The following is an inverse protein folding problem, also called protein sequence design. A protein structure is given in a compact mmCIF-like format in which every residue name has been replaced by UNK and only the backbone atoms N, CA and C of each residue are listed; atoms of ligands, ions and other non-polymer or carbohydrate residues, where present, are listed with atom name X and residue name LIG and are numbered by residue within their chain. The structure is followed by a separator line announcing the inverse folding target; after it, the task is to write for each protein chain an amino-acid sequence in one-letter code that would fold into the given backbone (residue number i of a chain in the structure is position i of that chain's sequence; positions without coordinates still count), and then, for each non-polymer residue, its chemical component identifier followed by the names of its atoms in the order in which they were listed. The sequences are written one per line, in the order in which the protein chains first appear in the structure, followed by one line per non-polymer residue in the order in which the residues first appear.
data_IF_860120368003
#
_entry.id   IF_860120368003
#
_cell.length_a   1.000
_cell.length_b   1.000
_cell.length_c   1.000
_cell.angle_alpha   90.00
_cell.angle_beta   90.00
_cell.angle_gamma   90.00
#
_symmetry.space_group_name_H-M   'P 1'
#
loop_
_entity.id
_entity.type
_entity.pdbx_description
1 polymer ?
#
# COMPACT_ATOMS: atom_id res chain seq x y z
N UNK A 1 6.49 23.99 -2.69
CA UNK A 1 7.02 25.07 -2.47
C UNK A 1 6.89 25.95 -0.55
N UNK A 2 7.49 26.44 -0.36
CA UNK A 2 7.70 26.79 1.35
C UNK A 2 7.20 28.72 1.09
N UNK A 3 6.63 29.03 1.92
CA UNK A 3 6.18 30.33 2.48
C UNK A 3 6.75 30.14 3.85
N UNK A 4 7.83 31.24 3.67
CA UNK A 4 8.42 31.34 5.51
C UNK A 4 8.14 32.81 5.61
N UNK A 5 7.11 32.90 7.00
CA UNK A 5 7.07 34.62 7.41
C UNK A 5 7.89 34.38 8.74
N UNK A 6 8.67 35.29 8.78
CA UNK A 6 9.45 35.42 9.94
C UNK A 6 9.19 36.67 10.70
N UNK A 7 8.77 36.48 11.84
CA UNK A 7 8.29 37.72 13.17
C UNK A 7 9.46 37.34 14.13
N UNK A 8 10.37 38.69 14.42
CA UNK A 8 11.29 37.92 15.71
C UNK A 8 10.33 37.69 17.00
N UNK A 9 10.84 36.94 17.53
CA UNK A 9 11.08 36.66 19.19
C UNK A 9 10.30 35.81 19.74
N UNK A 10 11.12 34.69 20.34
CA UNK A 10 11.11 33.36 21.01
C UNK A 10 10.37 32.39 19.86
N UNK A 11 11.36 31.38 19.63
CA UNK A 11 11.14 30.24 19.02
C UNK A 11 10.53 29.24 20.05
N UNK A 12 8.73 29.38 19.69
CA UNK A 12 7.81 28.34 20.13
C UNK A 12 7.97 27.88 18.73
N UNK A 13 8.75 26.22 18.56
CA UNK A 13 8.39 25.20 17.78
C UNK A 13 7.01 24.98 17.64
N UNK A 14 6.25 25.25 17.61
CA UNK A 14 4.79 24.91 17.40
C UNK A 14 4.74 23.71 15.87
N UNK A 15 5.39 22.35 16.60
CA UNK A 15 5.39 21.53 15.77
C UNK A 15 3.53 21.34 15.73
N UNK A 16 2.92 22.63 14.56
CA UNK A 16 1.64 21.67 13.98
C UNK A 16 1.53 20.77 13.84
N UNK A 17 1.76 19.85 14.05
CA UNK A 17 1.03 18.24 14.05
C UNK A 17 -0.16 18.57 13.56
N UNK A 18 -0.45 18.48 12.02
CA UNK A 18 -1.92 18.82 11.53
C UNK A 18 -1.86 17.29 11.55
N UNK A 19 -2.35 16.44 12.44
CA UNK A 19 -3.25 15.10 12.58
C UNK A 19 -3.79 15.88 11.47
N UNK A 20 -4.01 15.21 9.90
CA UNK A 20 -5.02 14.89 9.08
C UNK A 20 -6.00 13.84 9.49
N UNK A 21 -6.56 14.15 10.54
CA UNK A 21 -7.76 13.42 10.74
C UNK A 21 -8.42 12.95 9.45
N UNK A 22 -7.80 12.57 8.60
CA UNK A 22 -9.06 12.15 7.71
C UNK A 22 -9.44 11.47 8.17
N UNK A 23 -11.17 12.01 8.16
CA UNK A 23 -12.24 11.33 7.81
C UNK A 23 -12.45 10.15 6.89
N UNK A 24 -11.06 9.60 6.55
CA UNK A 24 -11.25 8.57 5.80
C UNK A 24 -12.42 7.57 6.69
N UNK A 25 -13.45 7.39 5.91
CA UNK A 25 -14.28 6.53 5.85
C UNK A 25 -13.78 5.08 5.19
N UNK A 26 -13.56 3.95 6.58
CA UNK A 26 -12.62 2.86 6.34
C UNK A 26 -13.11 2.15 4.98
N UNK A 27 -12.37 1.55 3.70
CA UNK A 27 -13.17 0.59 3.34
C UNK A 27 -13.47 -0.85 3.87
N UNK A 28 -14.29 -0.84 3.25
CA UNK A 28 -14.93 -2.20 3.49
C UNK A 28 -14.47 -3.56 2.60
N UNK A 29 -14.31 -4.85 2.91
CA UNK A 29 -14.50 -5.76 1.67
C UNK A 29 -15.42 -5.67 0.79
N UNK A 30 -16.94 -5.30 1.51
CA UNK A 30 -18.30 -5.36 0.41
C UNK A 30 -18.17 -3.79 -0.25
N UNK A 31 -16.87 -3.08 0.42
CA UNK A 31 -16.68 -1.51 -0.71
C UNK A 31 -16.10 -1.85 -2.24
N UNK A 32 -15.09 -2.91 -1.59
CA UNK A 32 -13.95 -3.00 -3.34
C UNK A 32 -14.90 -3.73 -3.74
N UNK A 33 -15.89 -4.95 -3.54
CA UNK A 33 -16.87 -5.78 -4.24
C UNK A 33 -17.98 -4.61 -4.98
N UNK A 34 -18.40 -4.22 -4.53
CA UNK A 34 -19.23 -2.76 -4.95
C UNK A 34 -18.84 -1.98 -6.05
N UNK A 35 -17.43 -1.69 -5.79
CA UNK A 35 -16.79 -0.73 -6.58
C UNK A 35 -15.31 -0.76 -6.92
N UNK A 36 -15.61 -1.48 -8.20
CA UNK A 36 -14.45 -2.33 -8.47
C UNK A 36 -13.44 -0.72 -8.86
N UNK A 37 -12.03 -0.87 -9.32
CA UNK A 37 -11.30 0.38 -9.58
C UNK A 37 -11.68 1.85 -9.37
N UNK A 38 -12.43 2.01 -8.16
CA UNK A 38 -12.87 3.71 -7.49
C UNK A 38 -11.76 4.11 -6.40
N UNK A 39 -11.29 3.30 -6.08
CA UNK A 39 -10.49 3.94 -4.78
C UNK A 39 -9.02 4.09 -5.40
N UNK A 40 -8.30 5.53 -5.17
CA UNK A 40 -7.06 5.74 -5.19
C UNK A 40 -6.03 4.67 -4.37
N UNK A 41 -4.51 4.18 -4.73
CA UNK A 41 -4.08 3.79 -3.74
C UNK A 41 -3.72 4.23 -2.50
N UNK A 42 -3.59 5.96 -2.44
CA UNK A 42 -4.17 6.15 -0.86
C UNK A 42 -4.85 5.80 0.34
N UNK A 43 -6.27 6.04 -0.44
CA UNK A 43 -7.38 5.48 0.39
C UNK A 43 -6.88 3.97 0.81
N UNK A 44 -6.69 2.87 -0.33
CA UNK A 44 -6.62 1.37 0.12
C UNK A 44 -5.40 1.41 1.39
N UNK A 45 -4.24 2.06 0.87
CA UNK A 45 -3.09 2.46 1.75
C UNK A 45 -3.32 2.52 3.26
N UNK A 46 -4.50 3.13 3.50
CA UNK A 46 -5.24 3.41 5.09
C UNK A 46 -5.94 2.77 5.40
N UNK A 47 -6.35 1.86 4.73
CA UNK A 47 -7.73 0.48 5.46
C UNK A 47 -6.74 -0.79 5.10
N UNK A 48 -5.67 -1.12 4.53
CA UNK A 48 -5.27 -1.88 3.50
C UNK A 48 -5.11 -3.19 4.93
N UNK A 49 -4.43 -3.06 6.05
CA UNK A 49 -4.64 -3.72 7.38
C UNK A 49 -5.79 -4.82 7.75
N UNK A 50 -7.16 -3.86 6.96
CA UNK A 50 -8.46 -4.68 7.80
C UNK A 50 -8.95 -5.26 5.83
N UNK A 51 -8.15 -5.23 4.83
CA UNK A 51 -8.99 -5.38 4.06
C UNK A 51 -8.31 -7.19 3.28
N UNK A 52 -9.01 -7.67 2.62
CA UNK A 52 -8.72 -8.79 2.08
C UNK A 52 -7.89 -8.69 1.07
N UNK A 53 -7.10 -9.21 1.01
CA UNK A 53 -5.54 -9.28 -0.26
C UNK A 53 -5.91 -9.78 -1.16
N UNK A 54 -6.65 -11.17 -1.20
CA UNK A 54 -7.44 -11.64 -2.92
C UNK A 54 -8.41 -10.46 -3.35
N UNK A 55 -9.19 -9.89 -2.48
CA UNK A 55 -10.11 -8.88 -3.39
C UNK A 55 -9.39 -7.79 -3.66
N UNK A 56 -8.64 -7.13 -3.24
CA UNK A 56 -7.62 -6.09 -3.50
C UNK A 56 -7.08 -6.49 -4.71
N UNK A 57 -6.41 -7.28 -5.14
CA UNK A 57 -5.82 -8.03 -6.24
C UNK A 57 -6.19 -8.07 -7.46
N UNK A 58 -7.26 -8.57 -7.32
CA UNK A 58 -8.42 -8.87 -8.02
C UNK A 58 -9.72 -7.85 -8.40
N UNK A 59 -10.39 -6.92 -7.51
CA UNK A 59 -10.76 -5.66 -8.12
C UNK A 59 -10.47 -4.47 -8.38
N UNK A 60 -9.14 -3.92 -7.60
CA UNK A 60 -8.64 -2.63 -7.86
C UNK A 60 -7.30 -3.15 -8.67
N UNK A 61 -7.18 -1.79 -9.49
CA UNK A 61 -5.76 -1.37 -10.51
C UNK A 61 -4.66 -0.91 -8.69
N UNK A 62 -3.86 -1.67 -8.56
CA UNK A 62 -2.54 -1.11 -7.74
C UNK A 62 -1.40 -1.00 -8.77
N UNK A 63 -0.61 0.18 -7.55
CA UNK A 63 0.25 0.12 -8.76
C UNK A 63 1.49 -0.78 -8.23
N UNK A 64 2.84 -1.25 -8.59
CA UNK A 64 4.20 -2.12 -8.47
C UNK A 64 4.49 -1.64 -6.58
N UNK A 65 4.53 -0.45 -6.60
CA UNK A 65 4.72 -0.12 -5.37
C UNK A 65 4.08 -0.74 -4.25
N UNK A 66 2.72 -0.82 -4.39
CA UNK A 66 1.41 -1.60 -3.07
C UNK A 66 1.60 -2.45 -3.41
N UNK A 67 1.67 -3.10 -4.76
CA UNK A 67 2.49 -4.74 -5.04
C UNK A 67 3.16 -5.19 -4.16
N UNK A 68 4.54 -4.79 -3.78
CA UNK A 68 5.53 -4.84 -3.98
C UNK A 68 5.20 -4.85 -2.34
N UNK A 69 4.76 -3.71 -1.41
CA UNK A 69 4.72 -3.77 -0.30
C UNK A 69 3.62 -4.49 0.58
N UNK A 70 2.51 -4.44 0.34
CA UNK A 70 1.38 -4.80 0.67
C UNK A 70 0.90 -6.13 0.57
N UNK A 71 0.86 -6.95 -1.01
CA UNK A 71 0.34 -8.06 -1.88
C UNK A 71 1.37 -9.02 -1.29
N UNK A 72 2.33 -8.81 -2.02
CA UNK A 72 4.00 -9.37 -2.04
C UNK A 72 4.01 -10.25 -0.57
N UNK A 73 3.68 -12.19 -0.49
CA UNK A 73 4.37 -12.05 0.51
C UNK A 73 5.91 -13.06 0.24
N UNK A 74 6.72 -12.73 1.40
CA UNK A 74 7.89 -12.47 1.22
C UNK A 74 8.32 -13.46 2.56
N UNK A 75 7.50 -14.15 2.89
CA UNK A 75 7.79 -15.09 3.71
C UNK A 75 7.15 -16.49 3.43
N UNK A 76 8.08 -17.09 3.07
CA UNK A 76 8.21 -18.49 2.39
C UNK A 76 8.41 -19.29 3.24
N UNK A 77 8.59 -19.70 4.84
CA UNK A 77 8.98 -19.83 5.14
C UNK A 77 8.45 -20.71 6.78
N UNK A 78 6.99 -20.09 7.12
CA UNK A 78 6.36 -20.08 8.25
C UNK A 78 6.02 -21.05 8.39
N UNK A 79 6.23 -22.15 7.51
CA UNK A 79 5.49 -23.48 7.93
C UNK A 79 3.83 -23.69 7.47
N UNK A 80 3.34 -22.06 7.49
CA UNK A 80 1.78 -21.87 7.34
C UNK A 80 1.46 -22.29 6.65
N UNK A 81 0.36 -23.51 5.84
CA UNK A 81 0.17 -23.82 4.67
C UNK A 81 -0.50 -22.94 3.57
N UNK A 82 -0.70 -21.59 4.38
CA UNK A 82 -1.30 -20.60 3.14
C UNK A 82 -0.35 -19.26 2.60
N UNK A 83 1.24 -20.25 3.16
CA UNK A 83 1.90 -18.66 2.92
C UNK A 83 2.44 -18.63 1.58
N UNK A 84 2.01 -19.19 0.40
CA UNK A 84 2.52 -19.62 -0.96
C UNK A 84 1.01 -18.87 -2.04
N UNK A 85 0.37 -17.80 -1.48
CA UNK A 85 -0.75 -17.78 -2.42
C UNK A 85 -0.38 -16.42 -3.30
N UNK A 86 0.19 -15.24 -2.31
CA UNK A 86 0.63 -13.89 -3.28
C UNK A 86 2.43 -13.96 -4.17
N UNK A 87 2.34 -14.96 -4.70
CA UNK A 87 3.95 -14.94 -5.28
C UNK A 87 3.66 -13.79 -6.97
N UNK A 88 4.72 -12.93 -6.68
CA UNK A 88 5.43 -12.23 -8.09
C UNK A 88 4.61 -12.59 -9.24
N UNK A 89 4.76 -14.11 -9.72
CA UNK A 89 4.02 -14.41 -10.79
C UNK A 89 2.22 -14.80 -10.53
N UNK A 90 1.81 -14.95 -9.34
CA UNK A 90 0.29 -14.23 -9.35
C UNK A 90 -0.30 -13.01 -9.24
N UNK A 91 0.86 -12.33 -8.89
CA UNK A 91 0.29 -10.73 -8.61
C UNK A 91 0.74 -10.08 -10.32
N UNK A 92 1.64 -10.26 -10.85
CA UNK A 92 1.93 -10.37 -12.44
C UNK A 92 0.62 -10.89 -13.64
N UNK A 93 0.12 -11.59 -12.60
CA UNK A 93 -1.20 -12.65 -13.72
C UNK A 93 -2.28 -11.80 -13.43
N UNK A 94 -2.85 -11.25 -12.19
CA UNK A 94 -4.11 -10.49 -11.77
C UNK A 94 -3.67 -8.60 -11.85
N UNK A 95 -2.40 -8.42 -12.36
CA UNK A 95 -2.18 -6.98 -12.51
C UNK A 95 -1.19 -6.97 -13.84
N UNK A 96 -1.52 -7.31 -14.87
CA UNK A 96 -0.82 -7.29 -15.79
C UNK A 96 -0.64 -5.77 -16.89
N UNK A 97 -0.94 -4.64 -15.97
CA UNK A 97 -0.67 -3.43 -16.78
C UNK A 97 0.92 -3.07 -15.62
N UNK A 98 1.53 -3.77 -14.62
CA UNK A 98 2.63 -3.69 -13.95
C UNK A 98 3.79 -3.42 -14.86
N UNK A 99 4.94 -2.91 -14.68
CA UNK A 99 5.93 -2.49 -15.38
C UNK A 99 6.18 -3.73 -14.58
N UNK A 100 6.74 -4.90 -14.90
CA UNK A 100 7.74 -6.15 -14.58
C UNK A 100 8.90 -5.52 -14.05
N UNK A 101 9.45 -4.76 -14.80
CA UNK A 101 11.10 -4.55 -14.44
C UNK A 101 11.07 -3.83 -12.95
N UNK A 102 10.11 -2.28 -12.52
CA UNK A 102 10.39 -1.94 -11.70
C UNK A 102 9.30 -2.94 -10.54
N UNK A 103 8.24 -3.37 -10.80
CA UNK A 103 8.12 -4.72 -9.89
C UNK A 103 8.85 -5.35 -9.33
N UNK A 104 9.80 -5.94 -9.90
CA UNK A 104 11.10 -7.20 -9.65
C UNK A 104 11.93 -6.17 -9.18
N UNK A 105 12.36 -4.92 -8.92
CA UNK A 105 13.09 -4.75 -8.58
C UNK A 105 12.91 -3.94 -7.29
N UNK A 106 11.19 -3.77 -6.98
CA UNK A 106 10.79 -3.60 -5.46
C UNK A 106 10.99 -4.86 -5.08
N UNK A 107 10.30 -6.09 -5.43
CA UNK A 107 10.32 -7.14 -5.03
C UNK A 107 11.79 -7.45 -4.21
N UNK A 108 12.93 -6.97 -5.15
CA UNK A 108 14.13 -7.39 -3.94
C UNK A 108 14.59 -6.68 -3.36
N UNK A 109 14.18 -5.16 -3.08
CA UNK A 109 14.39 -4.66 -2.03
C UNK A 109 13.24 -5.43 -0.79
N UNK A 110 11.71 -5.68 -0.89
CA UNK A 110 11.50 -6.01 0.15
C UNK A 110 12.06 -7.86 0.40
N UNK A 111 13.07 -8.58 -0.28
CA UNK A 111 13.19 -9.61 -0.01
C UNK A 111 14.90 -9.42 0.83
N UNK A 112 15.77 -8.30 0.76
CA UNK A 112 16.45 -7.56 1.32
C UNK A 112 16.69 -7.56 2.77
N UNK A 113 15.26 -6.81 3.15
CA UNK A 113 14.78 -6.50 4.62
C UNK A 113 14.37 -7.74 5.07
N UNK A 114 13.87 -8.66 4.63
CA UNK A 114 13.69 -9.87 5.79
C UNK A 114 14.57 -11.04 5.49
N UNK A 115 15.71 -10.94 5.18
CA UNK A 115 17.45 -11.68 5.79
C UNK A 115 17.95 -10.48 6.24
#
# INVERSE_FOLDING_TARGET
MYIYVVQRGKIDIKFNCLIYKSNTNMITNRDLLANKNKYSVAELTASVAELDTLLLVTTQILDERFCAEYILDVRIDSGDEDSYKFTEAYILRRQPHLDRKLFFELCKIQYENYC
#
